data_IF_753923765168
#
_entry.id   IF_753923765168
#
_cell.length_a   1.000
_cell.length_b   1.000
_cell.length_c   1.000
_cell.angle_alpha   90.00
_cell.angle_beta   90.00
_cell.angle_gamma   90.00
#
_symmetry.space_group_name_H-M   'P 1'
#
loop_
_entity.id
_entity.type
_entity.pdbx_description
1 polymer ?
#
# COMPACT_ATOMS: atom_id res chain seq x y z
N UNK A 1 -26.44 1.40 -9.00
CA UNK A 1 -25.35 2.25 -10.60
C UNK A 1 -23.97 1.07 -10.46
N UNK A 2 -23.94 0.77 -11.97
CA UNK A 2 -22.99 -0.22 -11.66
C UNK A 2 -21.71 0.59 -12.10
N UNK A 3 -20.51 1.11 -11.01
CA UNK A 3 -19.31 1.33 -11.52
C UNK A 3 -18.54 0.51 -12.57
N UNK A 4 -18.21 0.90 -13.91
CA UNK A 4 -17.71 0.63 -15.03
C UNK A 4 -16.36 0.59 -14.26
N UNK A 5 -16.02 -0.56 -13.97
CA UNK A 5 -14.72 -0.44 -13.39
C UNK A 5 -13.77 -0.81 -14.49
N UNK A 6 -12.92 0.26 -14.82
CA UNK A 6 -11.92 -0.20 -16.17
C UNK A 6 -10.88 -0.42 -14.93
N UNK A 7 -9.74 -1.37 -15.57
CA UNK A 7 -8.49 -1.50 -15.05
C UNK A 7 -7.53 -0.45 -14.46
N UNK A 8 -7.77 0.14 -13.86
CA UNK A 8 -7.46 0.97 -13.02
C UNK A 8 -6.09 0.94 -12.60
N UNK A 9 -4.89 1.23 -12.63
CA UNK A 9 -3.83 1.89 -11.92
C UNK A 9 -3.71 2.32 -10.59
N UNK A 10 -4.99 3.17 -10.44
CA UNK A 10 -5.38 4.10 -8.97
C UNK A 10 -6.49 2.92 -8.30
N UNK A 11 -6.22 3.27 -7.18
CA UNK A 11 -7.24 3.34 -6.36
C UNK A 11 -7.40 4.48 -5.37
N UNK A 12 -8.73 4.81 -4.89
CA UNK A 12 -8.82 5.69 -3.58
C UNK A 12 -9.58 5.21 -2.75
N UNK A 13 -9.27 5.03 -1.50
CA UNK A 13 -9.96 4.62 -0.39
C UNK A 13 -9.81 5.43 0.62
N UNK A 14 -10.23 5.25 1.99
CA UNK A 14 -10.45 5.73 3.25
C UNK A 14 -10.06 4.85 4.62
N UNK A 15 -9.57 5.67 5.21
CA UNK A 15 -9.04 4.60 6.76
C UNK A 15 -10.50 3.61 6.67
N UNK A 16 -11.60 3.92 6.97
CA UNK A 16 -12.46 2.90 7.02
C UNK A 16 -12.94 1.56 6.08
N UNK A 17 -12.12 1.54 5.30
CA UNK A 17 -11.91 0.50 4.36
C UNK A 17 -10.75 -0.41 4.93
N UNK A 18 -10.58 -0.32 5.61
CA UNK A 18 -9.74 -1.24 6.13
C UNK A 18 -9.70 -2.21 7.65
N UNK A 19 -8.92 -2.91 7.36
CA UNK A 19 -9.21 -3.87 8.67
C UNK A 19 -7.97 -3.97 9.01
N UNK A 20 -8.32 -4.02 10.44
CA UNK A 20 -6.49 -3.86 11.20
C UNK A 20 -5.70 -5.33 11.60
N UNK A 21 -4.38 -6.04 10.93
CA UNK A 21 -3.89 -7.10 11.38
C UNK A 21 -3.09 -6.67 12.54
N UNK A 22 -3.16 -7.19 13.64
CA UNK A 22 -2.43 -7.48 14.42
C UNK A 22 -1.45 -8.72 14.59
N UNK A 23 -0.11 -8.47 14.17
CA UNK A 23 0.74 -10.00 13.94
C UNK A 23 1.62 -9.48 15.14
N UNK A 24 2.53 -10.59 15.87
CA UNK A 24 4.00 -10.66 16.15
C UNK A 24 4.04 -9.31 17.15
N UNK A 25 2.88 -8.08 17.15
CA UNK A 25 3.21 -6.65 18.10
C UNK A 25 3.22 -5.88 17.18
N UNK A 26 3.21 -5.82 15.83
CA UNK A 26 3.11 -5.25 14.44
C UNK A 26 1.01 -4.72 14.10
N UNK A 27 0.84 -3.74 14.41
CA UNK A 27 -0.39 -3.54 13.81
C UNK A 27 -0.45 -2.97 12.24
N UNK A 28 -1.10 -3.68 11.40
CA UNK A 28 -0.80 -3.23 10.13
C UNK A 28 -2.07 -2.80 9.04
N UNK A 29 -2.71 -2.06 8.71
CA UNK A 29 -3.68 -2.46 7.55
C UNK A 29 -3.80 -2.72 6.64
N UNK A 30 -4.86 -3.82 6.29
CA UNK A 30 -5.20 -4.38 5.46
C UNK A 30 -6.21 -3.95 4.64
N UNK A 31 -6.28 -3.96 3.22
CA UNK A 31 -7.11 -3.96 2.39
C UNK A 31 -8.03 -4.94 1.99
N UNK A 32 -8.89 -5.42 1.80
CA UNK A 32 -9.83 -6.33 1.30
C UNK A 32 -9.85 -6.37 -0.22
N UNK A 33 -9.17 -7.06 -1.38
CA UNK A 33 -8.73 -6.90 -2.73
C UNK A 33 -9.63 -8.12 -3.11
N UNK A 34 -10.04 -9.23 -2.40
CA UNK A 34 -10.54 -10.49 -2.88
C UNK A 34 -12.04 -10.05 -3.74
N UNK A 35 -12.52 -9.40 -3.74
CA UNK A 35 -13.86 -8.52 -4.02
C UNK A 35 -13.20 -7.76 -5.26
N UNK A 36 -12.02 -7.68 -6.12
CA UNK A 36 -12.07 -6.69 -6.64
C UNK A 36 -11.56 -6.97 -8.03
N UNK A 37 -12.75 -6.81 -8.97
CA UNK A 37 -12.78 -7.93 -10.42
C UNK A 37 -11.82 -7.02 -10.90
N UNK A 38 -10.44 -7.53 -11.72
CA UNK A 38 -9.43 -7.02 -12.48
C UNK A 38 -8.15 -7.36 -11.88
N UNK A 39 -7.00 -6.64 -12.36
CA UNK A 39 -5.35 -6.61 -11.82
C UNK A 39 -5.56 -5.79 -10.78
N UNK A 40 -4.72 -5.90 -9.59
CA UNK A 40 -4.87 -5.18 -8.81
C UNK A 40 -4.14 -3.88 -8.94
N UNK A 41 -4.65 -2.57 -8.16
CA UNK A 41 -4.60 -1.38 -8.47
C UNK A 41 -3.11 -1.18 -8.07
N UNK A 42 -2.09 -0.69 -8.84
CA UNK A 42 -1.08 0.02 -8.82
C UNK A 42 -0.78 0.64 -7.48
N UNK A 43 -1.75 1.84 -7.50
CA UNK A 43 -1.24 2.64 -6.46
C UNK A 43 -2.38 3.11 -5.94
N UNK A 44 -2.42 2.82 -4.30
CA UNK A 44 -3.69 3.13 -3.27
C UNK A 44 -3.61 4.48 -2.63
N UNK A 45 -4.57 5.91 -2.64
CA UNK A 45 -4.01 6.93 -2.25
C UNK A 45 -5.40 6.69 -1.01
N UNK A 46 -4.42 7.33 -0.04
CA UNK A 46 -5.30 6.96 1.50
C UNK A 46 -5.03 8.37 1.86
N UNK A 47 -6.19 8.90 2.04
CA UNK A 47 -6.16 10.47 2.61
C UNK A 47 -5.11 11.57 2.31
N UNK A 48 -4.90 11.49 0.71
CA UNK A 48 -3.78 12.72 0.39
C UNK A 48 -2.25 11.79 -0.13
N UNK A 49 -2.56 10.52 0.82
CA UNK A 49 -0.78 9.72 0.45
C UNK A 49 -1.17 8.41 -0.61
N UNK A 50 -0.36 8.35 -0.90
CA UNK A 50 -0.04 7.57 -2.46
C UNK A 50 1.68 6.30 -1.83
N UNK A 51 0.08 5.31 -1.91
CA UNK A 51 1.24 3.92 -1.73
C UNK A 51 1.40 3.00 -2.65
N UNK A 52 2.77 2.73 -3.08
CA UNK A 52 3.14 1.80 -4.91
C UNK A 52 3.22 0.42 -4.05
N UNK A 53 2.55 -0.28 -5.03
CA UNK A 53 2.86 -1.71 -5.12
C UNK A 53 4.06 -1.93 -5.27
N UNK A 54 4.61 -3.03 -4.24
CA UNK A 54 6.06 -3.42 -4.32
C UNK A 54 5.67 -4.73 -4.81
N UNK A 55 6.83 -5.18 -5.55
CA UNK A 55 6.96 -6.96 -6.87
C UNK A 55 7.10 -7.83 -6.01
N UNK A 56 6.64 -8.00 -4.25
CA UNK A 56 6.86 -9.35 -3.72
C UNK A 56 5.48 -9.55 -2.47
N UNK A 57 5.51 -10.28 -2.01
CA UNK A 57 3.56 -11.15 -1.45
C UNK A 57 3.85 -11.60 -0.36
N UNK A 58 2.90 -11.97 0.61
CA UNK A 58 3.25 -12.69 1.88
C UNK A 58 1.92 -13.35 1.39
N UNK A 59 2.15 -14.88 2.01
CA UNK A 59 1.13 -15.75 2.09
C UNK A 59 0.19 -15.47 3.70
N UNK A 60 -0.94 -15.18 3.15
CA UNK A 60 -1.95 -15.22 4.72
C UNK A 60 -1.74 -16.09 5.42
N UNK A 61 -1.64 -17.61 5.04
CA UNK A 61 -1.23 -18.31 6.27
C UNK A 61 0.22 -18.74 6.52
N UNK A 62 1.19 -18.03 7.24
CA UNK A 62 2.07 -18.96 7.08
C UNK A 62 3.10 -17.35 7.16
N UNK A 63 2.97 -15.98 7.03
CA UNK A 63 3.60 -15.12 6.99
C UNK A 63 4.76 -15.00 7.88
N UNK A 64 4.64 -15.38 9.07
CA UNK A 64 5.87 -15.84 9.96
C UNK A 64 6.62 -14.43 10.33
N UNK A 65 7.66 -14.49 10.98
CA UNK A 65 8.47 -13.87 11.81
C UNK A 65 9.05 -12.59 10.53
N UNK A 66 8.65 -13.18 9.10
CA UNK A 66 9.85 -12.37 7.99
C UNK A 66 8.82 -11.26 7.95
N UNK A 67 7.23 -11.08 7.51
CA UNK A 67 6.51 -10.04 7.56
C UNK A 67 6.81 -9.20 8.53
N UNK A 68 6.18 -9.22 9.89
CA UNK A 68 6.37 -8.29 10.93
C UNK A 68 7.65 -7.79 11.42
N UNK A 69 8.75 -8.64 10.84
CA UNK A 69 9.74 -7.83 11.04
C UNK A 69 10.09 -6.55 9.63
N UNK A 70 9.59 -7.50 8.78
CA UNK A 70 10.21 -6.39 7.56
C UNK A 70 9.59 -4.98 7.53
N UNK A 71 7.74 -5.13 7.95
CA UNK A 71 7.39 -3.46 8.29
C UNK A 71 7.86 -2.94 9.40
N UNK A 72 8.19 -3.90 10.83
CA UNK A 72 9.12 -3.05 11.38
C UNK A 72 9.96 -1.93 10.54
N UNK A 73 10.96 -2.95 9.96
CA UNK A 73 12.54 -2.06 9.46
C UNK A 73 11.64 -0.84 8.42
N UNK A 74 10.55 -1.24 7.50
CA UNK A 74 10.18 0.09 6.86
C UNK A 74 9.80 1.00 8.00
N UNK A 75 8.90 0.70 8.95
CA UNK A 75 8.43 1.86 9.81
C UNK A 75 9.67 2.51 10.11
N UNK A 76 10.70 2.13 10.62
CA UNK A 76 11.93 2.65 11.64
C UNK A 76 12.90 3.72 10.31
N UNK A 77 12.51 3.47 9.36
CA UNK A 77 12.63 4.56 8.20
C UNK A 77 11.93 5.48 8.13
N UNK A 78 10.54 5.23 8.47
CA UNK A 78 9.43 6.43 8.53
C UNK A 78 8.62 6.37 7.16
N UNK A 79 9.12 5.09 6.67
CA UNK A 79 7.98 4.55 5.71
C UNK A 79 6.72 3.95 6.23
N UNK A 80 5.43 4.11 5.37
CA UNK A 80 4.07 3.52 5.72
C UNK A 80 3.95 2.37 5.11
N UNK A 81 3.24 1.01 5.34
CA UNK A 81 3.16 0.08 5.14
C UNK A 81 1.15 -0.38 4.81
N UNK A 82 0.99 -0.62 3.95
CA UNK A 82 -0.58 -1.26 3.77
C UNK A 82 -0.28 -2.65 3.49
N UNK A 83 -1.12 -3.73 3.51
CA UNK A 83 -1.62 -4.57 3.15
C UNK A 83 -2.75 -4.85 2.18
N UNK A 84 -2.56 -5.15 0.62
CA UNK A 84 -4.05 -5.88 0.10
C UNK A 84 -4.17 -7.40 -0.18
N UNK A 85 -5.03 -7.59 0.76
CA UNK A 85 -5.62 -9.45 0.54
C UNK A 85 -6.14 -9.76 -0.60
N UNK A 86 -5.60 -10.54 -0.81
CA UNK A 86 -6.10 -10.89 -2.61
C UNK A 86 -5.92 -12.31 -2.62
N UNK A 87 -6.68 -13.34 -2.68
CA UNK A 87 -6.76 -14.90 -2.98
C UNK A 87 -5.48 -15.43 -2.24
N UNK A 88 -5.77 -15.37 -0.88
CA UNK A 88 -5.04 -16.18 -0.04
C UNK A 88 -3.50 -15.20 0.27
N UNK A 89 -3.27 -13.85 -0.31
CA UNK A 89 -2.07 -13.42 -0.40
C UNK A 89 -1.89 -12.08 -0.03
N UNK A 90 -1.48 -11.70 0.89
CA UNK A 90 -0.95 -9.89 1.07
C UNK A 90 0.27 -9.57 0.09
N UNK A 91 -0.42 -8.66 -0.69
CA UNK A 91 0.24 -7.74 -1.46
C UNK A 91 0.69 -6.10 -0.31
N UNK A 92 1.98 -6.31 -0.93
CA UNK A 92 2.80 -5.25 -0.18
C UNK A 92 2.44 -3.47 -1.06
N UNK A 93 2.04 -2.51 -0.24
CA UNK A 93 2.09 -1.41 -0.68
C UNK A 93 2.93 -0.02 0.23
N UNK A 94 3.49 0.30 -0.02
CA UNK A 94 4.46 1.78 0.11
C UNK A 94 4.58 2.78 0.17
N UNK A 95 4.41 3.44 1.27
CA UNK A 95 4.60 4.74 0.86
C UNK A 95 5.98 5.17 1.88
N UNK A 96 6.45 5.51 0.89
CA UNK A 96 7.85 6.60 0.98
C UNK A 96 7.67 8.40 0.88
N UNK A 97 7.85 9.30 1.84
CA UNK A 97 7.81 10.44 2.14
C UNK A 97 8.66 11.20 1.83
N UNK A 98 9.92 10.75 2.11
CA UNK A 98 11.57 11.08 1.05
C UNK A 98 11.54 11.29 -0.28
N UNK A 99 10.95 10.11 -0.76
CA UNK A 99 10.89 10.09 -2.88
C UNK A 99 10.16 10.88 -2.58
N UNK A 100 8.68 11.23 -2.23
CA UNK A 100 7.88 12.10 -2.62
C UNK A 100 8.23 13.26 -2.69
N UNK A 101 8.76 13.74 -1.46
CA UNK A 101 9.42 15.29 -1.16
C UNK A 101 10.36 15.33 -2.23
N UNK A 102 11.36 14.48 -2.86
CA UNK A 102 12.61 14.77 -3.44
C UNK A 102 11.96 15.12 -4.90
N UNK A 103 10.78 14.19 -5.38
CA UNK A 103 10.42 14.30 -6.78
C UNK A 103 9.35 15.74 -6.74
N UNK A 104 8.75 16.51 -5.24
CA UNK A 104 8.34 17.43 -5.86
C UNK A 104 9.67 18.90 -5.43
N UNK A 105 10.89 18.58 -5.08
CA UNK A 105 11.32 19.54 -4.81
C UNK A 105 12.01 19.32 -6.48
N UNK A 106 12.47 18.56 -7.20
CA UNK A 106 12.62 18.39 -8.27
C UNK A 106 11.86 19.36 -9.79
N UNK A 107 10.64 19.19 -9.31
CA UNK A 107 9.59 19.95 -9.96
C UNK A 107 9.42 20.57 -10.03
N UNK A 108 9.85 21.30 -8.65
CA UNK A 108 9.57 23.01 -8.31
C UNK A 108 10.89 23.77 -9.29
N UNK A 109 11.65 22.59 -9.04
CA UNK A 109 13.18 23.08 -9.75
C UNK A 109 13.04 23.62 -11.24
N UNK A 110 12.12 22.86 -11.96
CA UNK A 110 12.11 22.65 -13.21
C UNK A 110 11.10 24.04 -13.60
N UNK A 111 10.17 23.77 -13.02
CA UNK A 111 9.16 25.22 -13.66
C UNK A 111 9.47 26.42 -12.97
N UNK A 112 10.78 26.39 -12.48
CA UNK A 112 11.50 28.24 -12.34
C UNK A 112 12.57 28.03 -13.11
N UNK A 113 12.78 26.76 -13.55
CA UNK A 113 13.83 27.17 -15.06
C UNK A 113 13.54 27.92 -16.31
#
# INVERSE_FOLDING_TARGET
MAATMMDSTDLHVTFDDFEILDTEGVDVFVLNLNEYEGVPPFYVHVDGRRFVLQGFTYEVRGHGAQMPQWITEQEAEGRLVLLGERADRYLVYLHDPVAEAEAAAEEAEEAAG
#
